data_IF_056280704881
#
_entry.id   IF_056280704881
#
_cell.length_a   1.000
_cell.length_b   1.000
_cell.length_c   1.000
_cell.angle_alpha   90.00
_cell.angle_beta   90.00
_cell.angle_gamma   90.00
#
_symmetry.space_group_name_H-M   'P 1'
#
loop_
_entity.id
_entity.type
_entity.pdbx_description
1 polymer ?
#
# COMPACT_ATOMS: atom_id res chain seq x y z
N UNK A 1 4.89 9.00 0.07
CA UNK A 1 4.29 7.98 0.09
C UNK A 1 4.51 7.18 -1.10
N UNK A 2 3.72 5.50 -0.74
CA UNK A 2 4.04 4.77 -2.03
C UNK A 2 2.40 3.81 -2.05
N UNK A 3 2.11 4.25 -2.96
CA UNK A 3 0.70 2.98 -3.07
C UNK A 3 0.99 1.74 -3.48
N UNK A 4 0.93 1.37 -2.73
CA UNK A 4 0.88 -0.58 -2.95
C UNK A 4 -0.84 -1.12 -3.28
N UNK A 5 -0.17 -2.09 -4.20
CA UNK A 5 -1.30 -3.14 -4.72
C UNK A 5 -1.17 -4.11 -5.03
N UNK A 6 -1.95 -5.37 -5.16
CA UNK A 6 -2.12 -6.18 -6.00
C UNK A 6 -2.67 -6.39 -7.76
N UNK A 7 -2.47 -7.15 -8.28
CA UNK A 7 -3.24 -7.63 -9.53
C UNK A 7 -3.55 -8.75 -9.57
N UNK A 8 -4.84 -9.48 -10.04
CA UNK A 8 -4.63 -10.92 -10.07
C UNK A 8 -4.14 -11.62 -11.22
N UNK A 9 -3.43 -10.81 -12.34
CA UNK A 9 -2.74 -11.31 -13.18
C UNK A 9 -1.70 -10.06 -13.60
N UNK A 10 -0.95 -10.05 -14.61
CA UNK A 10 -0.30 -9.27 -15.25
C UNK A 10 -0.78 -8.07 -15.49
N UNK A 11 -0.33 -6.97 -15.26
CA UNK A 11 -0.77 -5.84 -15.61
C UNK A 11 0.07 -4.42 -15.88
N UNK A 12 -0.04 -3.83 -17.00
CA UNK A 12 0.93 -2.15 -16.84
C UNK A 12 -0.17 -1.31 -16.01
N UNK A 13 0.79 -0.81 -15.24
CA UNK A 13 -0.18 0.04 -14.47
C UNK A 13 0.51 1.21 -14.06
N UNK A 14 -0.64 2.19 -13.54
CA UNK A 14 0.05 3.57 -13.25
C UNK A 14 -0.84 4.42 -11.79
N UNK A 15 -0.39 5.22 -11.01
CA UNK A 15 -1.50 5.79 -10.32
C UNK A 15 -1.44 7.53 -10.95
N UNK A 16 -2.64 7.49 -10.96
CA UNK A 16 -3.15 8.89 -11.49
C UNK A 16 -3.39 9.88 -10.02
N UNK A 17 -2.74 10.89 -10.12
CA UNK A 17 -2.40 11.79 -8.58
C UNK A 17 -2.65 13.01 -8.94
N UNK A 18 -3.29 13.70 -8.24
CA UNK A 18 -3.78 15.30 -8.40
C UNK A 18 -3.82 16.10 -7.05
N UNK A 19 -4.25 17.82 -6.76
CA UNK A 19 -4.67 18.24 -6.01
C UNK A 19 -6.19 18.40 -5.99
N UNK A 20 -6.85 17.53 -6.85
CA UNK A 20 -8.24 17.34 -7.57
C UNK A 20 -7.92 16.83 -8.49
N UNK A 21 -9.56 15.75 -8.52
CA UNK A 21 -9.55 14.50 -9.65
C UNK A 21 -9.63 15.25 -10.98
N UNK A 22 -10.04 16.84 -11.38
CA UNK A 22 -9.90 16.58 -12.64
C UNK A 22 -8.61 16.93 -13.07
N UNK A 23 -7.47 17.62 -12.47
CA UNK A 23 -6.23 17.61 -13.15
C UNK A 23 -5.12 16.53 -12.18
N UNK A 24 -4.41 15.92 -13.38
CA UNK A 24 -4.31 14.89 -12.45
C UNK A 24 -2.52 14.19 -13.13
N UNK A 25 -1.72 14.01 -12.68
CA UNK A 25 -0.53 13.64 -13.44
C UNK A 25 -0.59 12.09 -12.84
N UNK A 26 0.51 11.60 -13.93
CA UNK A 26 0.38 9.75 -13.86
C UNK A 26 1.81 9.89 -13.63
N UNK A 27 2.14 8.67 -12.58
CA UNK A 27 3.10 8.12 -11.97
C UNK A 27 3.36 6.86 -12.24
N UNK A 28 4.14 6.03 -12.36
CA UNK A 28 4.28 5.12 -12.80
C UNK A 28 5.48 4.01 -12.34
N UNK A 29 5.94 3.18 -11.82
CA UNK A 29 6.71 2.09 -11.28
C UNK A 29 7.76 2.16 -12.42
N UNK A 30 9.26 2.14 -12.12
CA UNK A 30 10.30 2.39 -12.82
C UNK A 30 11.19 1.12 -12.18
N UNK A 31 11.79 0.78 -12.83
CA UNK A 31 13.24 -0.32 -12.70
C UNK A 31 14.05 0.11 -13.62
N UNK A 32 15.25 0.70 -13.51
CA UNK A 32 16.74 0.84 -14.38
C UNK A 32 16.28 1.89 -15.44
N UNK A 33 15.00 2.94 -15.19
CA UNK A 33 14.22 3.61 -16.20
C UNK A 33 13.49 2.76 -17.20
N UNK A 34 13.04 2.09 -16.79
CA UNK A 34 11.89 1.04 -17.58
C UNK A 34 10.79 0.77 -16.59
N UNK A 35 9.44 1.47 -17.47
CA UNK A 35 8.29 0.85 -16.98
C UNK A 35 8.18 -0.94 -16.45
N UNK A 36 7.95 -1.07 -15.74
CA UNK A 36 7.50 -2.16 -14.54
C UNK A 36 5.77 -2.83 -15.27
N UNK A 37 5.90 -3.76 -16.13
CA UNK A 37 4.50 -4.26 -16.65
C UNK A 37 4.67 -5.66 -16.21
N UNK A 38 5.19 -6.62 -15.63
CA UNK A 38 4.49 -7.99 -15.46
C UNK A 38 4.43 -8.44 -14.20
N UNK A 39 4.66 -7.27 -13.25
CA UNK A 39 4.72 -8.21 -11.86
C UNK A 39 3.24 -7.90 -11.44
N UNK A 40 2.55 -9.10 -10.47
CA UNK A 40 1.47 -8.72 -9.75
C UNK A 40 1.55 -7.96 -8.33
N UNK A 41 2.69 -7.72 -7.41
CA UNK A 41 2.83 -7.39 -6.74
C UNK A 41 3.58 -5.74 -7.26
N UNK A 42 2.73 -4.43 -6.84
CA UNK A 42 2.62 -3.25 -7.64
C UNK A 42 3.02 -1.87 -6.45
N UNK A 43 4.12 -0.89 -6.71
CA UNK A 43 4.74 -0.52 -5.50
C UNK A 43 4.92 0.92 -6.45
N UNK A 44 4.20 2.03 -6.03
CA UNK A 44 4.16 3.03 -7.25
C UNK A 44 4.69 4.34 -6.03
N UNK A 45 5.55 4.49 -6.22
CA UNK A 45 6.55 5.83 -5.42
C UNK A 45 5.54 7.52 -5.43
N UNK A 46 5.25 7.97 -5.16
CA UNK A 46 4.48 9.23 -5.04
C UNK A 46 5.64 10.30 -4.53
N UNK A 47 6.35 10.86 -5.59
CA UNK A 47 7.48 11.95 -5.05
C UNK A 47 7.26 13.44 -5.35
N UNK A 48 7.77 14.17 -4.48
CA UNK A 48 7.10 15.91 -4.91
C UNK A 48 6.31 16.16 -4.00
N UNK A 49 5.49 15.47 -3.59
CA UNK A 49 4.86 16.13 -2.78
C UNK A 49 4.65 17.32 -1.51
N UNK A 50 3.62 18.08 -1.27
CA UNK A 50 3.67 19.38 -0.68
C UNK A 50 3.32 18.83 0.78
N UNK A 51 4.22 18.84 1.68
CA UNK A 51 3.49 19.11 3.27
C UNK A 51 1.98 19.58 3.91
N UNK A 52 1.24 19.42 4.62
CA UNK A 52 0.16 19.58 4.62
C UNK A 52 -1.04 19.62 3.43
N UNK A 53 -0.70 19.13 2.43
CA UNK A 53 -1.06 18.99 0.99
C UNK A 53 -2.67 17.77 0.91
N UNK A 54 -3.70 17.97 0.74
CA UNK A 54 -4.52 16.43 0.56
C UNK A 54 -4.57 16.54 -0.94
N UNK A 55 -4.58 15.25 -1.44
CA UNK A 55 -4.52 14.75 -2.73
C UNK A 55 -5.27 13.58 -3.08
N UNK A 56 -5.68 13.51 -4.05
CA UNK A 56 -6.23 12.52 -4.82
C UNK A 56 -5.80 11.36 -5.47
N UNK A 57 -6.26 10.56 -5.30
CA UNK A 57 -5.41 9.15 -6.14
C UNK A 57 -6.49 8.44 -6.56
N UNK A 58 -5.85 8.14 -7.83
CA UNK A 58 -6.51 6.52 -7.96
C UNK A 58 -5.55 5.08 -9.03
N UNK A 59 -5.80 4.04 -8.51
CA UNK A 59 -4.98 3.00 -9.73
C UNK A 59 -5.51 2.72 -10.50
N UNK A 60 -4.73 3.00 -11.89
CA UNK A 60 -5.14 2.32 -13.13
C UNK A 60 -4.50 0.86 -13.55
N UNK A 61 -4.98 0.20 -14.46
CA UNK A 61 -4.35 -1.06 -14.81
C UNK A 61 -4.89 -1.34 -15.91
N UNK A 62 -4.22 -2.00 -16.93
CA UNK A 62 -4.21 -2.81 -18.32
C UNK A 62 -3.85 -3.82 -18.14
N UNK A 63 -4.84 -4.87 -18.02
CA UNK A 63 -4.53 -6.45 -18.41
C UNK A 63 -3.23 -6.56 -20.02
N UNK A 64 -2.66 -7.33 -19.38
CA UNK A 64 -1.65 -7.32 -20.80
C UNK A 64 -1.84 -9.10 -21.28
N UNK A 65 -2.40 -8.81 -22.37
CA UNK A 65 -3.25 -9.95 -23.55
C UNK A 65 -1.99 -10.72 -24.03
N UNK A 66 -0.60 -9.56 -24.61
CA UNK A 66 0.28 -10.36 -25.41
C UNK A 66 0.97 -9.15 -24.62
N UNK A 67 2.33 -10.41 -24.93
CA UNK A 67 3.83 -9.91 -24.66
C UNK A 67 4.41 -10.47 -25.47
N UNK A 68 5.35 -10.18 -26.24
CA UNK A 68 5.94 -10.56 -27.31
C UNK A 68 7.28 -9.42 -27.48
N UNK A 69 8.49 -9.66 -27.81
CA UNK A 69 9.71 -8.86 -28.31
C UNK A 69 9.57 -7.76 -29.02
N UNK A 70 8.33 -7.86 -29.94
CA UNK A 70 8.02 -7.26 -30.86
C UNK A 70 6.81 -6.38 -31.27
N UNK A 71 6.07 -7.49 -30.01
CA UNK A 71 4.61 -7.42 -30.35
C UNK A 71 3.55 -7.47 -28.67
N UNK A 72 3.07 -6.12 -27.92
CA UNK A 72 2.36 -5.93 -26.73
C UNK A 72 0.91 -5.72 -27.46
N UNK A 73 -0.19 -6.40 -26.82
CA UNK A 73 -1.36 -6.34 -26.50
C UNK A 73 -1.90 -5.62 -25.32
N UNK A 74 -2.49 -4.62 -24.69
CA UNK A 74 -2.93 -4.48 -23.68
C UNK A 74 -4.81 -4.14 -24.02
N UNK A 75 -5.43 -4.77 -22.73
CA UNK A 75 -6.72 -4.79 -22.07
C UNK A 75 -7.14 -3.34 -22.64
N UNK A 76 -8.69 -3.14 -22.17
CA UNK A 76 -9.11 -1.97 -21.59
C UNK A 76 -8.51 -1.87 -20.33
N UNK A 77 -8.29 -0.08 -20.15
CA UNK A 77 -7.61 0.16 -18.86
C UNK A 77 -9.23 0.28 -17.90
N UNK A 78 -9.17 -0.36 -16.70
CA UNK A 78 -9.56 -0.18 -15.57
C UNK A 78 -8.71 0.65 -14.83
N UNK A 79 -9.72 1.48 -13.82
CA UNK A 79 -9.68 2.54 -12.56
C UNK A 79 -10.34 2.28 -11.73
N UNK A 80 -9.86 2.43 -10.29
CA UNK A 80 -10.61 2.66 -9.42
C UNK A 80 -11.03 3.77 -9.12
N UNK A 81 -11.94 3.96 -8.26
CA UNK A 81 -12.74 5.66 -7.20
C UNK A 81 -11.42 5.85 -7.16
N UNK A 82 -11.32 7.47 -7.03
CA UNK A 82 -10.44 8.46 -6.36
C UNK A 82 -10.87 8.18 -4.77
N UNK A 83 -9.51 8.05 -4.36
CA UNK A 83 -9.59 8.10 -3.34
C UNK A 83 -8.26 9.23 -2.60
N UNK A 84 -8.40 9.64 -1.43
CA UNK A 84 -7.82 11.09 -1.01
C UNK A 84 -6.84 10.46 0.22
N UNK A 85 -6.02 11.43 -0.01
CA UNK A 85 -4.89 11.39 1.55
C UNK A 85 -4.64 12.72 1.93
N UNK A 86 -4.16 13.19 3.23
CA UNK A 86 -3.56 14.29 3.83
C UNK A 86 -2.19 13.85 4.13
N UNK A 87 -0.87 14.92 4.01
CA UNK A 87 0.13 15.16 4.19
C UNK A 87 -0.38 16.11 5.80
N UNK A 88 0.99 15.70 6.50
CA UNK A 88 1.45 15.91 7.57
C UNK A 88 1.72 17.58 7.51
N UNK A 89 1.47 18.47 7.58
CA UNK A 89 2.45 19.84 7.86
C UNK A 89 3.85 19.78 8.56
N UNK A 90 4.80 20.21 7.94
CA UNK A 90 6.00 20.61 8.35
C UNK A 90 5.99 21.48 9.60
N UNK A 91 5.55 22.30 9.71
CA UNK A 91 4.81 22.93 10.98
C UNK A 91 3.88 22.67 12.18
N UNK A 92 3.44 21.39 11.68
CA UNK A 92 2.58 20.73 12.83
C UNK A 92 3.39 20.95 14.58
N UNK A 93 2.33 21.17 15.42
CA UNK A 93 2.83 21.01 16.74
C UNK A 93 2.21 20.00 17.74
N UNK A 94 1.24 18.99 17.12
CA UNK A 94 0.98 17.83 17.02
C UNK A 94 0.25 16.84 16.16
N UNK A 95 0.62 15.55 16.38
CA UNK A 95 0.81 14.22 15.57
C UNK A 95 0.38 13.29 16.32
N UNK A 96 -1.19 12.81 15.91
CA UNK A 96 -1.11 11.32 16.51
C UNK A 96 -0.86 10.27 15.61
N UNK A 97 -0.58 9.72 16.25
CA UNK A 97 -0.40 8.37 15.93
C UNK A 97 -0.83 7.17 16.69
N UNK A 98 -1.87 6.35 15.54
CA UNK A 98 -2.30 4.75 16.33
C UNK A 98 -1.67 3.68 16.22
N UNK A 99 -1.33 2.94 17.17
CA UNK A 99 -0.31 2.34 16.79
C UNK A 99 -1.04 0.41 17.60
N UNK A 100 -1.06 -0.14 17.13
CA UNK A 100 -1.69 -1.22 16.73
C UNK A 100 -0.66 -2.84 16.90
N UNK A 101 -0.72 -3.49 17.99
CA UNK A 101 0.21 -4.77 17.96
C UNK A 101 -0.93 -6.02 18.15
N UNK A 102 -0.12 -6.97 17.59
CA UNK A 102 -0.51 -8.08 18.21
C UNK A 102 -2.45 -8.89 18.30
N UNK A 103 -2.63 -8.23 17.18
CA UNK A 103 -3.87 -8.62 16.14
C UNK A 103 -4.32 -10.15 15.59
N UNK A 104 -3.09 -10.42 15.39
CA UNK A 104 -3.11 -12.01 14.60
C UNK A 104 -4.24 -11.89 13.85
N UNK A 105 -4.54 -10.93 13.03
CA UNK A 105 -5.91 -11.09 12.23
C UNK A 105 -7.06 -12.12 12.77
N UNK A 106 -7.37 -12.10 14.52
CA UNK A 106 -8.55 -11.88 14.60
C UNK A 106 -9.57 -10.75 14.72
N UNK A 107 -10.22 -11.48 13.86
CA UNK A 107 -11.95 -10.59 13.43
C UNK A 107 -11.81 -9.52 14.88
N UNK A 108 -12.81 -9.98 15.69
CA UNK A 108 -13.16 -9.45 16.57
C UNK A 108 -11.81 -8.28 17.29
N UNK A 109 -10.86 -8.36 17.05
CA UNK A 109 -10.01 -7.27 17.53
C UNK A 109 -9.83 -6.65 16.95
N UNK A 110 -9.29 -7.09 14.99
CA UNK A 110 -9.32 -5.85 14.29
C UNK A 110 -10.74 -5.25 13.85
N UNK A 111 -12.20 -6.00 14.40
CA UNK A 111 -13.17 -4.76 14.47
C UNK A 111 -13.03 -3.90 15.33
N UNK A 112 -12.35 -4.17 16.31
CA UNK A 112 -12.78 -2.99 17.70
C UNK A 112 -12.17 -2.24 17.26
N UNK A 113 -10.43 -2.07 17.03
CA UNK A 113 -9.53 -1.78 17.08
C UNK A 113 -9.49 -0.79 15.70
N UNK A 114 -10.55 -1.13 14.83
CA UNK A 114 -10.75 -0.56 13.73
C UNK A 114 -12.01 0.44 13.57
N UNK A 115 -12.79 0.32 14.46
CA UNK A 115 -13.87 0.92 15.23
C UNK A 115 -13.06 2.72 16.26
N UNK A 116 -12.19 1.52 16.87
CA UNK A 116 -11.14 2.90 17.59
C UNK A 116 -11.05 3.79 16.54
N UNK A 117 -9.87 3.98 15.59
CA UNK A 117 -9.40 4.24 14.78
C UNK A 117 -10.07 4.86 13.91
N UNK A 118 -11.02 4.81 13.91
CA UNK A 118 -12.47 5.35 12.99
C UNK A 118 -12.60 6.88 13.59
N UNK A 119 -12.97 6.56 15.10
CA UNK A 119 -13.62 7.44 16.01
C UNK A 119 -12.74 8.23 16.37
N UNK A 120 -11.32 8.06 16.09
CA UNK A 120 -10.20 8.89 16.50
C UNK A 120 -9.27 9.55 15.97
N UNK A 121 -9.50 10.99 15.62
CA UNK A 121 -8.95 11.76 14.63
C UNK A 121 -7.35 11.66 14.88
N UNK A 122 -6.42 10.90 14.06
CA UNK A 122 -4.69 10.84 13.63
C UNK A 122 -4.27 11.19 12.71
N UNK A 123 -3.36 11.28 12.50
CA UNK A 123 -2.59 10.80 11.24
C UNK A 123 -1.60 9.85 10.39
N UNK A 124 -1.58 8.97 11.58
CA UNK A 124 -0.88 7.62 11.21
C UNK A 124 -1.35 6.54 11.50
N UNK A 125 -1.54 5.48 10.90
CA UNK A 125 -1.81 4.29 11.37
C UNK A 125 -0.19 3.52 11.50
N UNK A 126 0.04 3.14 12.50
CA UNK A 126 1.39 1.90 12.69
C UNK A 126 0.91 0.72 13.11
N UNK A 127 1.36 -0.15 12.38
CA UNK A 127 0.77 -1.91 12.57
C UNK A 127 2.27 -2.48 13.36
N UNK A 128 2.57 -2.31 14.33
CA UNK A 128 4.01 -2.38 14.82
C UNK A 128 3.97 -3.90 15.41
N UNK A 129 4.02 -4.95 14.23
CA UNK A 129 4.11 -6.41 14.61
C UNK A 129 3.15 -7.31 14.74
N UNK A 130 3.00 -8.61 14.98
CA UNK A 130 2.36 -9.35 15.46
C UNK A 130 0.95 -8.92 15.01
N UNK A 131 0.64 -8.18 14.25
CA UNK A 131 -0.81 -7.78 13.69
C UNK A 131 -1.55 -9.05 12.55
N UNK A 132 -0.40 -9.99 11.52
CA UNK A 132 -0.89 -11.05 10.72
C UNK A 132 -0.41 -12.27 11.68
N UNK A 133 -0.72 -13.45 11.39
CA UNK A 133 -0.87 -14.78 11.57
C UNK A 133 1.01 -14.82 10.49
N UNK A 134 1.36 -16.23 11.49
CA UNK A 134 2.43 -16.89 10.49
C UNK A 134 2.07 -17.06 9.35
N UNK A 135 2.52 -16.44 8.09
CA UNK A 135 2.69 -16.76 6.37
C UNK A 135 3.04 -17.94 6.33
N UNK A 136 1.99 -18.91 5.44
CA UNK A 136 2.59 -20.19 5.13
C UNK A 136 2.60 -20.05 3.39
N UNK A 137 2.02 -19.34 2.68
CA UNK A 137 1.91 -18.76 1.12
C UNK A 137 1.95 -17.71 1.21
N UNK A 138 2.57 -17.25 -0.28
CA UNK A 138 1.85 -16.13 -0.58
C UNK A 138 0.43 -15.68 -0.92
N UNK A 139 -0.76 -16.51 -0.68
CA UNK A 139 -1.46 -15.90 -0.85
C UNK A 139 -2.44 -15.94 0.50
N UNK A 140 -2.30 -16.64 1.29
CA UNK A 140 -2.69 -16.54 2.79
C UNK A 140 -1.96 -15.45 2.99
N UNK A 141 -0.62 -14.56 3.12
CA UNK A 141 -0.33 -13.42 3.03
C UNK A 141 -0.57 -12.19 2.79
N UNK A 142 -1.30 -12.38 1.31
CA UNK A 142 -2.13 -11.19 0.84
C UNK A 142 -3.81 -11.41 1.20
N UNK A 143 -4.00 -12.27 1.31
CA UNK A 143 -5.54 -12.55 2.06
C UNK A 143 -5.43 -11.75 3.47
N UNK A 144 -4.75 -12.08 4.47
CA UNK A 144 -4.25 -11.48 5.98
C UNK A 144 -4.24 -10.17 5.41
N UNK A 145 -3.48 -9.53 5.00
CA UNK A 145 -2.93 -7.81 4.16
C UNK A 145 -4.22 -7.29 4.00
N UNK A 146 -4.99 -7.64 2.89
CA UNK A 146 -6.34 -7.37 2.18
C UNK A 146 -7.07 -7.49 3.38
N UNK A 147 -7.23 -8.24 4.43
CA UNK A 147 -8.68 -8.16 5.30
C UNK A 147 -7.86 -7.22 6.81
N UNK A 148 -6.75 -6.39 6.88
CA UNK A 148 -5.76 -5.62 7.27
C UNK A 148 -6.34 -3.86 6.82
N UNK A 149 -6.42 -4.52 5.43
CA UNK A 149 -5.96 -2.31 5.47
C UNK A 149 -7.41 -2.48 4.84
N UNK A 150 -8.31 -3.45 4.30
CA UNK A 150 -9.92 -2.91 4.27
C UNK A 150 -10.38 -2.31 5.60
N UNK A 151 -10.25 -3.00 7.08
CA UNK A 151 -10.81 -2.88 7.91
C UNK A 151 -10.39 -1.57 8.39
N UNK A 152 -9.06 -0.87 8.19
CA UNK A 152 -8.63 0.25 8.63
C UNK A 152 -8.60 1.64 7.82
N UNK A 153 -8.97 1.45 6.52
CA UNK A 153 -9.22 1.74 5.48
C UNK A 153 -8.06 2.71 4.72
N UNK A 154 -7.12 1.90 4.42
CA UNK A 154 -5.68 2.16 4.08
C UNK A 154 -5.56 2.77 3.20
N UNK A 155 -6.66 3.02 2.35
CA UNK A 155 -6.15 3.21 0.69
C UNK A 155 -6.65 5.11 0.99
N UNK A 156 -7.09 5.61 2.17
CA UNK A 156 -7.04 6.86 2.94
C UNK A 156 -6.68 7.11 4.22
N UNK A 157 -6.31 6.19 4.79
CA UNK A 157 -5.24 6.36 6.25
C UNK A 157 -4.14 6.19 6.25
N UNK A 158 -3.05 6.94 5.54
CA UNK A 158 -1.42 6.52 5.52
C UNK A 158 -1.07 5.73 6.77
N UNK A 159 -0.37 4.20 6.33
CA UNK A 159 -0.04 3.28 7.30
C UNK A 159 1.26 3.08 7.11
N UNK A 160 1.95 2.50 8.02
CA UNK A 160 3.36 1.49 8.31
C UNK A 160 2.68 0.02 8.79
N UNK A 161 3.81 -0.90 8.16
CA UNK A 161 3.80 -1.66 8.73
C UNK A 161 5.09 -2.05 9.30
N UNK A 162 5.44 -2.73 10.17
CA UNK A 162 6.33 -3.39 10.83
C UNK A 162 6.08 -4.61 11.29
N UNK A 163 7.55 -5.81 10.84
CA UNK A 163 7.27 -7.04 11.61
C UNK A 163 7.39 -7.73 12.56
N UNK A 164 6.64 -8.29 13.30
CA UNK A 164 6.83 -8.93 14.60
C UNK A 164 7.35 -10.16 14.69
N UNK A 165 7.11 -11.14 15.61
CA UNK A 165 7.93 -11.83 15.49
C UNK A 165 7.00 -13.77 14.71
N UNK A 166 5.43 -12.99 14.81
CA UNK A 166 4.93 -13.90 13.87
C UNK A 166 5.21 -13.92 12.26
N UNK A 167 4.98 -12.61 11.94
CA UNK A 167 5.11 -12.28 9.96
C UNK A 167 6.53 -13.00 9.57
N UNK A 168 7.74 -13.48 10.93
CA UNK A 168 8.99 -13.73 10.12
C UNK A 168 8.60 -15.29 10.34
N UNK A 169 7.85 -15.62 10.89
CA UNK A 169 7.89 -17.83 11.05
C UNK A 169 6.93 -18.34 9.54
N UNK A 170 7.45 -19.51 9.40
CA UNK A 170 6.46 -19.92 8.38
C UNK A 170 7.46 -19.88 7.20
N UNK A 171 6.81 -20.35 6.57
CA UNK A 171 7.78 -21.02 4.98
C UNK A 171 7.53 -19.31 4.19
N UNK A 172 6.28 -18.53 3.69
CA UNK A 172 6.42 -17.34 3.45
C UNK A 172 6.93 -16.12 4.04
N UNK A 173 7.64 -16.32 5.28
CA UNK A 173 8.24 -15.04 5.91
C UNK A 173 9.23 -14.37 5.06
N UNK A 174 10.52 -14.79 4.44
CA UNK A 174 10.97 -14.12 3.65
C UNK A 174 10.40 -13.69 2.09
N UNK A 175 9.07 -13.93 1.91
CA UNK A 175 8.60 -12.77 0.64
C UNK A 175 7.50 -11.88 1.09
N UNK A 176 7.57 -11.66 2.69
CA UNK A 176 6.43 -10.53 2.90
C UNK A 176 7.27 -9.27 3.06
N UNK A 177 8.68 -8.83 2.49
CA UNK A 177 8.81 -7.54 2.41
C UNK A 177 8.46 -7.11 1.25
N UNK A 178 8.01 -8.08 -0.34
CA UNK A 178 7.57 -7.76 -1.53
C UNK A 178 6.06 -7.36 -1.37
N UNK A 179 5.77 -7.48 0.03
CA UNK A 179 3.89 -6.92 0.34
C UNK A 179 3.74 -5.57 0.88
N UNK A 180 5.01 -4.85 1.33
CA UNK A 180 5.39 -3.98 1.87
C UNK A 180 6.00 -2.93 1.68
N UNK A 181 5.78 -1.52 2.03
CA UNK A 181 6.99 -0.75 1.52
C UNK A 181 7.68 -0.67 3.11
N UNK A 182 9.48 -1.11 2.99
CA UNK A 182 10.44 -1.39 3.90
C UNK A 182 11.55 0.18 3.70
N UNK A 183 10.65 1.09 2.67
CA UNK A 183 11.90 1.91 2.62
C UNK A 183 12.38 1.37 1.09
N UNK A 184 13.47 2.48 1.32
CA UNK A 184 14.23 2.30 -0.55
C UNK A 184 14.96 1.27 -0.66
N UNK A 185 15.79 0.80 0.64
CA UNK A 185 17.20 -0.32 -0.10
C UNK A 185 16.80 -1.67 0.85
N UNK A 186 15.29 -2.26 1.13
CA UNK A 186 14.88 -3.39 1.44
C UNK A 186 15.13 -3.46 2.93
N UNK A 187 15.39 -2.46 3.40
CA UNK A 187 15.87 -2.40 5.11
C UNK A 187 14.40 -2.58 5.79
N UNK A 188 14.51 -2.90 7.31
CA UNK A 188 13.31 -3.35 7.73
C UNK A 188 12.72 -2.34 8.83
N UNK A 189 13.68 -1.46 8.55
CA UNK A 189 13.92 0.47 9.52
C UNK A 189 13.72 0.85 8.77
N UNK A 190 12.75 2.12 8.66
CA UNK A 190 13.19 3.40 7.82
C UNK A 190 12.00 4.76 9.38
N UNK A 191 13.08 5.88 8.53
CA UNK A 191 12.43 6.76 9.15
C UNK A 191 11.00 7.60 8.73
N UNK A 192 9.98 8.15 9.43
CA UNK A 192 8.82 8.51 9.00
C UNK A 192 8.77 10.00 9.09
#
# INVERSE_FOLDING_TARGET
VSVMFQSTCSVHSWVEVGRDSLHVDTVRQLFCGQEVVHDAEHRIRLNGLTPGATYYYRVCTQKIELNQAYKKVFGRTERTPFRRFTLPTDTATHFTLLVFNDMHCQPQVMDAMARLAAQTPHDLVIFNGDCLPEPRDRQEAIANIQNLVRRFDAGQNPCVFMRGNHEIRNAYSSGMPTLFDYGTDGETYHTI
#
